data_IF_177507882487
#
_entry.id   IF_177507882487
#
_cell.length_a   1.000
_cell.length_b   1.000
_cell.length_c   1.000
_cell.angle_alpha   90.00
_cell.angle_beta   90.00
_cell.angle_gamma   90.00
#
_symmetry.space_group_name_H-M   'P 1'
#
loop_
_entity.id
_entity.type
_entity.pdbx_description
1 polymer ?
#
# COMPACT_ATOMS: atom_id res chain seq x y z
N UNK A 1 -64.30 -17.86 1.83
CA UNK A 1 -63.87 -17.63 0.74
C UNK A 1 -63.13 -18.64 -0.27
N UNK A 2 -63.25 -18.75 -1.64
CA UNK A 2 -62.89 -20.06 -2.23
C UNK A 2 -61.55 -20.07 -2.74
N UNK A 3 -60.82 -21.19 -2.20
CA UNK A 3 -59.17 -20.98 -2.70
C UNK A 3 -58.88 -20.25 -3.65
N UNK A 4 -59.37 -20.63 -4.50
CA UNK A 4 -58.84 -19.43 -6.08
C UNK A 4 -58.89 -17.77 -5.47
N UNK A 5 -59.84 -17.27 -4.50
CA UNK A 5 -59.79 -16.37 -3.88
C UNK A 5 -58.55 -15.69 -3.26
N UNK A 6 -58.22 -16.30 -2.72
CA UNK A 6 -57.18 -16.20 -1.37
C UNK A 6 -55.74 -16.45 -2.19
N UNK A 7 -55.74 -17.19 -3.72
CA UNK A 7 -54.64 -16.91 -4.41
C UNK A 7 -54.56 -15.54 -4.97
N UNK A 8 -55.76 -15.19 -5.94
CA UNK A 8 -55.94 -13.50 -5.78
C UNK A 8 -55.90 -12.95 -5.18
N UNK A 9 -55.87 -12.94 -4.46
CA UNK A 9 -55.39 -11.55 -3.33
C UNK A 9 -53.86 -11.70 -2.57
N UNK A 10 -53.62 -12.57 -2.55
CA UNK A 10 -51.74 -12.93 -2.24
C UNK A 10 -50.72 -12.30 -3.92
N UNK A 11 -51.64 -12.92 -4.99
CA UNK A 11 -51.07 -12.08 -6.08
C UNK A 11 -50.97 -10.29 -6.50
N UNK A 12 -52.07 -10.28 -6.16
CA UNK A 12 -52.41 -8.52 -6.13
C UNK A 12 -52.01 -7.66 -5.23
N UNK A 13 -51.37 -9.03 -4.12
CA UNK A 13 -51.14 -8.01 -3.05
C UNK A 13 -49.52 -8.31 -3.37
N UNK A 14 -48.62 -8.84 -3.59
CA UNK A 14 -47.27 -9.23 -4.18
C UNK A 14 -46.81 -7.99 -5.58
N UNK A 15 -48.01 -7.91 -6.67
CA UNK A 15 -48.26 -6.75 -7.63
C UNK A 15 -48.11 -5.44 -6.80
N UNK A 16 -48.54 -5.20 -5.78
CA UNK A 16 -49.19 -3.61 -5.27
C UNK A 16 -47.30 -3.48 -4.71
N UNK A 17 -46.97 -4.46 -3.92
CA UNK A 17 -45.83 -4.29 -3.20
C UNK A 17 -44.37 -4.30 -4.18
N UNK A 18 -44.50 -4.92 -5.22
CA UNK A 18 -43.49 -4.68 -6.36
C UNK A 18 -43.73 -3.09 -6.78
N UNK A 19 -45.09 -2.94 -6.88
CA UNK A 19 -45.39 -2.00 -7.71
C UNK A 19 -44.85 -0.35 -6.46
N UNK A 20 -44.83 -0.27 -5.52
CA UNK A 20 -44.42 0.12 -4.62
C UNK A 20 -42.74 0.36 -4.21
N UNK A 21 -42.18 -1.07 -4.85
CA UNK A 21 -41.14 -0.96 -3.63
C UNK A 21 -39.92 -0.74 -5.37
N UNK A 22 -40.31 -1.30 -5.98
CA UNK A 22 -39.65 -1.27 -7.06
C UNK A 22 -39.07 0.05 -8.17
N UNK A 23 -39.73 0.98 -8.49
CA UNK A 23 -39.36 2.47 -8.50
C UNK A 23 -38.59 2.73 -7.47
N UNK A 24 -38.81 2.31 -6.09
CA UNK A 24 -37.83 3.48 -5.12
C UNK A 24 -36.11 2.37 -5.19
N UNK A 25 -36.22 1.51 -5.37
CA UNK A 25 -34.70 0.55 -5.65
C UNK A 25 -34.17 0.66 -6.70
N UNK A 26 -35.14 0.93 -7.90
CA UNK A 26 -34.09 1.18 -9.25
C UNK A 26 -33.70 2.54 -9.15
N UNK A 27 -34.87 3.81 -8.63
CA UNK A 27 -34.24 5.40 -8.11
C UNK A 27 -32.97 5.30 -7.69
N UNK A 28 -33.03 4.41 -6.52
CA UNK A 28 -31.64 4.02 -5.76
C UNK A 28 -30.70 3.89 -6.70
N UNK A 29 -30.47 2.86 -7.46
CA UNK A 29 -29.40 2.33 -8.08
C UNK A 29 -28.89 3.16 -9.23
N UNK A 30 -30.02 4.28 -9.63
CA UNK A 30 -29.18 5.10 -10.70
C UNK A 30 -28.67 6.11 -9.44
N UNK A 31 -29.42 6.45 -8.74
CA UNK A 31 -28.27 7.39 -7.68
C UNK A 31 -27.34 7.10 -7.43
N UNK A 32 -26.87 5.83 -6.80
CA UNK A 32 -25.83 5.03 -6.50
C UNK A 32 -24.75 5.44 -7.69
N UNK A 33 -24.93 4.84 -9.16
CA UNK A 33 -24.19 5.28 -9.81
C UNK A 33 -23.73 6.53 -10.18
N UNK A 34 -24.51 7.76 -10.07
CA UNK A 34 -24.20 9.03 -10.71
C UNK A 34 -23.27 9.42 -9.40
N UNK A 35 -23.26 9.18 -8.07
CA UNK A 35 -22.43 9.30 -7.57
C UNK A 35 -21.06 8.85 -7.72
N UNK A 36 -20.70 7.78 -8.45
CA UNK A 36 -19.91 7.31 -8.56
C UNK A 36 -19.25 7.77 -10.05
N UNK A 37 -19.79 8.73 -10.71
CA UNK A 37 -19.42 9.13 -12.19
C UNK A 37 -19.48 10.28 -12.01
N UNK A 38 -19.56 11.30 -10.99
CA UNK A 38 -19.35 12.78 -11.18
C UNK A 38 -17.81 12.58 -10.44
N UNK A 39 -16.93 12.01 -10.67
CA UNK A 39 -15.44 12.60 -10.92
C UNK A 39 -15.43 13.40 -12.23
N UNK A 40 -14.82 14.81 -12.34
CA UNK A 40 -15.13 15.49 -13.81
C UNK A 40 -14.09 14.78 -14.92
N UNK A 41 -14.62 13.81 -15.72
CA UNK A 41 -13.85 13.39 -16.69
C UNK A 41 -14.21 14.34 -17.66
N UNK A 42 -13.09 15.00 -18.15
CA UNK A 42 -12.95 15.98 -19.14
C UNK A 42 -13.61 15.39 -20.43
N UNK A 43 -14.55 15.99 -21.71
CA UNK A 43 -14.66 15.28 -22.18
C UNK A 43 -13.90 15.17 -23.62
N UNK A 44 -13.88 13.94 -24.01
CA UNK A 44 -12.86 13.72 -25.79
C UNK A 44 -13.95 14.48 -27.13
N UNK A 45 -12.96 14.80 -27.68
CA UNK A 45 -12.87 14.91 -29.27
C UNK A 45 -11.85 14.63 -29.74
N UNK A 46 -12.18 13.73 -31.27
CA UNK A 46 -11.46 13.43 -32.11
C UNK A 46 -9.89 13.63 -32.08
N UNK A 47 -9.14 13.43 -31.96
CA UNK A 47 -7.56 14.13 -32.92
C UNK A 47 -6.57 14.59 -31.54
N UNK A 48 -5.60 14.03 -31.28
CA UNK A 48 -4.76 14.75 -31.08
C UNK A 48 -3.62 13.78 -29.15
N UNK A 49 -2.74 13.66 -30.47
CA UNK A 49 -1.41 13.06 -29.82
C UNK A 49 -0.74 14.13 -29.12
N UNK A 50 -1.43 14.15 -27.92
CA UNK A 50 -0.35 15.12 -26.93
C UNK A 50 0.04 14.44 -26.06
N UNK A 51 1.49 14.38 -25.93
CA UNK A 51 2.47 13.78 -24.98
C UNK A 51 1.81 14.51 -23.76
N UNK A 52 2.25 13.92 -22.74
CA UNK A 52 1.30 14.06 -21.60
C UNK A 52 2.39 14.78 -20.79
N UNK A 53 2.76 16.32 -20.98
CA UNK A 53 4.14 16.70 -20.15
C UNK A 53 3.18 16.90 -18.61
N UNK A 54 3.61 16.01 -18.65
CA UNK A 54 2.86 15.66 -16.99
C UNK A 54 3.84 17.33 -16.13
N UNK A 55 3.00 18.37 -16.42
CA UNK A 55 2.74 19.79 -15.50
C UNK A 55 2.32 19.19 -13.93
N UNK A 56 3.55 19.26 -13.16
CA UNK A 56 3.46 19.27 -11.58
C UNK A 56 2.11 20.61 -11.88
N UNK A 57 1.03 20.25 -11.24
CA UNK A 57 -0.35 20.73 -11.16
C UNK A 57 -0.33 21.16 -9.68
N UNK A 58 0.70 21.97 -9.23
CA UNK A 58 0.66 22.70 -7.88
C UNK A 58 -0.55 23.13 -7.68
N UNK A 59 -1.43 22.95 -6.85
CA UNK A 59 -2.28 23.34 -6.75
C UNK A 59 -2.90 23.65 -5.19
N UNK A 60 -2.94 24.88 -5.25
CA UNK A 60 -3.04 25.77 -4.14
C UNK A 60 -4.26 25.54 -2.98
N UNK A 61 -4.54 24.78 -1.98
CA UNK A 61 -5.26 24.55 -1.38
C UNK A 61 -6.21 25.76 -0.66
N UNK A 62 -7.73 25.70 -0.02
CA UNK A 62 -8.05 26.53 0.02
C UNK A 62 -7.70 27.54 1.27
N UNK A 63 -6.82 26.46 1.68
CA UNK A 63 -5.68 27.23 3.11
C UNK A 63 -4.46 28.10 2.93
N UNK A 64 -4.03 28.36 1.27
CA UNK A 64 -3.14 28.88 0.76
C UNK A 64 -1.83 27.75 0.67
N UNK A 65 -2.02 26.86 0.96
CA UNK A 65 -1.10 25.64 1.06
C UNK A 65 -0.70 25.16 -0.52
N UNK A 66 1.01 25.34 -0.88
CA UNK A 66 1.02 24.23 -1.78
C UNK A 66 0.90 23.05 -1.98
N UNK A 67 0.43 22.48 -2.78
CA UNK A 67 0.21 21.08 -2.66
C UNK A 67 1.04 19.99 -4.17
N UNK A 68 1.75 18.98 -3.62
CA UNK A 68 2.26 18.65 -4.72
C UNK A 68 1.79 16.64 -4.78
N UNK A 69 2.32 16.03 -5.45
CA UNK A 69 2.07 14.79 -5.68
C UNK A 69 3.12 14.76 -5.60
N UNK A 70 3.35 13.12 -3.99
CA UNK A 70 4.40 12.58 -3.95
C UNK A 70 4.83 11.15 -4.30
N UNK A 71 3.98 10.68 -5.21
CA UNK A 71 3.77 9.65 -6.34
C UNK A 71 4.98 9.18 -6.93
N UNK A 72 5.82 8.44 -6.72
CA UNK A 72 6.95 7.80 -7.85
C UNK A 72 6.76 7.30 -8.77
N UNK A 73 6.53 7.94 -9.70
CA UNK A 73 5.38 6.88 -10.62
C UNK A 73 6.61 5.85 -11.52
N UNK A 74 8.00 6.22 -11.52
CA UNK A 74 8.94 5.30 -12.14
C UNK A 74 9.12 4.31 -11.08
N UNK A 75 9.60 4.64 -9.64
CA UNK A 75 9.67 3.52 -8.86
C UNK A 75 8.57 2.62 -9.12
N UNK A 76 7.71 2.98 -8.74
CA UNK A 76 6.25 1.70 -8.77
C UNK A 76 6.19 1.47 -10.16
N UNK A 77 6.46 1.88 -11.54
CA UNK A 77 6.16 1.12 -12.54
C UNK A 77 7.65 -0.08 -12.52
N UNK A 78 8.90 0.89 -12.04
CA UNK A 78 9.73 -0.72 -12.00
C UNK A 78 9.50 -1.33 -10.90
N UNK A 79 8.98 -1.49 -10.16
CA UNK A 79 8.53 -2.27 -8.66
C UNK A 79 6.81 -3.19 -9.51
N UNK A 80 6.41 -2.79 -10.13
CA UNK A 80 5.59 -3.71 -10.94
C UNK A 80 6.15 -4.68 -11.91
N UNK A 81 6.88 -4.20 -12.89
CA UNK A 81 7.72 -4.79 -13.24
C UNK A 81 9.34 -5.79 -12.86
N UNK A 82 9.07 -6.17 -11.31
CA UNK A 82 10.15 -7.01 -11.06
C UNK A 82 8.97 -8.38 -11.04
N UNK A 83 10.26 -9.53 -10.96
CA UNK A 83 10.00 -11.02 -10.62
C UNK A 83 10.81 -11.29 -10.37
N UNK A 84 10.51 -12.63 -9.40
CA UNK A 84 10.99 -13.39 -8.47
C UNK A 84 10.24 -14.03 -7.08
N UNK A 85 10.68 -14.57 -6.32
CA UNK A 85 10.40 -15.17 -5.55
C UNK A 85 9.73 -14.16 -4.11
N UNK A 86 8.97 -14.32 -3.60
CA UNK A 86 8.31 -12.74 -2.98
C UNK A 86 8.05 -11.83 -3.45
N UNK A 87 8.04 -11.43 -5.04
CA UNK A 87 7.87 -10.39 -5.89
C UNK A 87 6.36 -10.10 -5.65
N UNK A 88 6.02 -8.75 -5.74
CA UNK A 88 4.15 -8.64 -5.48
C UNK A 88 3.56 -9.20 -4.31
N UNK A 89 4.19 -9.24 -3.24
CA UNK A 89 4.02 -9.87 -2.14
C UNK A 89 3.25 -11.64 -2.48
N UNK A 90 3.60 -11.90 -3.26
CA UNK A 90 3.34 -13.31 -3.83
C UNK A 90 3.60 -14.28 -2.76
N UNK A 91 2.89 -15.52 -2.42
CA UNK A 91 3.62 -16.41 -1.53
C UNK A 91 4.90 -16.90 -1.78
N UNK A 92 5.88 -17.41 -0.97
CA UNK A 92 7.30 -18.18 -1.34
C UNK A 92 6.73 -19.71 -1.85
N UNK A 93 7.34 -20.33 -3.12
CA UNK A 93 6.94 -21.81 -3.18
C UNK A 93 7.71 -22.83 -2.07
N UNK A 94 7.03 -23.44 -1.23
CA UNK A 94 7.69 -23.84 0.08
C UNK A 94 8.16 -24.86 -0.63
N UNK A 95 9.47 -25.91 0.01
CA UNK A 95 10.61 -26.54 -0.30
C UNK A 95 10.30 -27.67 0.84
N UNK A 96 10.34 -28.77 1.23
CA UNK A 96 10.28 -29.43 2.41
C UNK A 96 10.85 -29.13 3.38
N UNK A 97 12.48 -28.54 3.16
CA UNK A 97 13.66 -28.32 3.58
C UNK A 97 13.00 -26.44 4.05
N UNK A 98 11.87 -26.13 4.18
CA UNK A 98 11.39 -25.06 4.58
C UNK A 98 10.54 -25.08 5.32
N UNK A 99 10.14 -26.25 5.32
CA UNK A 99 8.80 -26.43 6.60
C UNK A 99 9.20 -27.13 7.89
N UNK A 100 10.68 -26.88 8.38
CA UNK A 100 11.14 -27.25 9.16
C UNK A 100 10.82 -26.54 10.46
N UNK A 101 10.94 -27.27 11.35
CA UNK A 101 10.66 -26.06 12.91
C UNK A 101 11.65 -25.16 13.29
N UNK A 102 12.90 -25.38 13.11
CA UNK A 102 13.85 -25.05 12.97
C UNK A 102 14.11 -23.32 12.91
N UNK A 103 13.67 -23.50 11.05
CA UNK A 103 13.37 -22.44 10.80
C UNK A 103 12.50 -21.34 11.28
N UNK A 104 11.19 -21.79 12.27
CA UNK A 104 10.63 -20.72 13.00
C UNK A 104 11.14 -20.41 14.91
N UNK A 105 12.21 -21.20 14.95
CA UNK A 105 12.47 -21.24 16.53
C UNK A 105 13.01 -19.52 16.76
N UNK A 106 13.77 -19.17 15.90
CA UNK A 106 14.85 -18.22 16.60
C UNK A 106 13.80 -17.06 16.50
N UNK A 107 13.53 -16.55 15.69
CA UNK A 107 12.27 -15.48 15.36
C UNK A 107 10.93 -15.19 15.13
N UNK A 108 10.40 -16.87 15.54
CA UNK A 108 9.05 -16.68 15.45
C UNK A 108 8.45 -16.54 14.13
N UNK A 109 9.15 -16.23 12.61
CA UNK A 109 8.88 -16.60 11.73
C UNK A 109 9.66 -17.15 10.54
N UNK A 110 9.35 -17.60 9.71
CA UNK A 110 10.46 -18.53 8.60
C UNK A 110 11.73 -17.61 8.40
N UNK A 111 12.64 -17.91 9.00
CA UNK A 111 13.86 -16.89 8.33
C UNK A 111 14.15 -17.35 6.88
N UNK A 112 14.24 -18.97 6.84
CA UNK A 112 14.48 -19.47 5.42
C UNK A 112 14.11 -19.20 3.80
N UNK A 113 12.58 -18.41 4.75
CA UNK A 113 11.93 -18.44 3.13
C UNK A 113 12.49 -16.61 3.63
N UNK A 114 12.61 -15.95 4.45
CA UNK A 114 13.01 -14.92 4.77
C UNK A 114 14.04 -14.17 3.91
N UNK A 115 14.98 -15.01 3.85
CA UNK A 115 16.39 -14.99 3.55
C UNK A 115 16.74 -15.42 2.04
N UNK A 116 15.49 -16.34 1.51
CA UNK A 116 15.61 -16.53 0.11
C UNK A 116 14.77 -15.61 -0.99
N UNK A 117 14.25 -14.37 -0.21
CA UNK A 117 13.29 -13.34 -0.36
C UNK A 117 13.85 -11.80 -0.44
N UNK A 118 14.08 -11.42 -1.51
CA UNK A 118 15.04 -10.45 -1.98
C UNK A 118 14.58 -9.12 -0.77
N UNK A 119 15.77 -8.32 -0.46
CA UNK A 119 15.86 -7.75 0.77
C UNK A 119 14.87 -6.35 0.12
N UNK A 120 15.13 -6.44 -1.02
CA UNK A 120 14.30 -5.07 -2.27
C UNK A 120 13.05 -5.72 -2.97
N UNK A 121 12.47 -6.46 -2.11
CA UNK A 121 11.20 -6.94 -3.25
C UNK A 121 10.16 -5.79 -3.28
N UNK A 122 9.32 -6.03 -4.08
CA UNK A 122 8.05 -5.07 -4.27
C UNK A 122 6.75 -5.78 -3.44
N UNK A 123 5.48 -5.30 -3.83
CA UNK A 123 4.92 -5.34 -3.16
C UNK A 123 3.51 -4.70 -3.78
N UNK A 124 2.36 -5.93 -3.77
CA UNK A 124 1.28 -4.88 -4.23
C UNK A 124 0.35 -4.02 -3.96
N UNK A 125 0.16 -2.81 -4.41
CA UNK A 125 -0.36 -1.50 -4.36
C UNK A 125 -1.82 -1.75 -4.04
N UNK A 126 -2.34 -2.46 -2.88
CA UNK A 126 -3.76 -2.61 -2.11
C UNK A 126 -4.34 -1.21 -1.39
N UNK A 127 -3.84 -0.38 -1.82
CA UNK A 127 -4.19 1.11 -0.83
C UNK A 127 -6.16 1.49 -1.95
N UNK A 128 -6.61 1.99 -0.93
CA UNK A 128 -7.73 2.47 -1.54
C UNK A 128 -7.67 3.13 -3.19
N UNK A 129 -8.22 3.01 -4.19
CA UNK A 129 -7.91 4.01 -5.34
C UNK A 129 -8.15 5.71 -5.18
N UNK A 130 -9.22 5.84 -4.19
CA UNK A 130 -9.10 7.21 -3.77
C UNK A 130 -7.48 7.86 -3.74
N UNK A 131 -6.63 7.06 -2.91
CA UNK A 131 -5.34 7.44 -2.23
C UNK A 131 -4.37 7.80 -3.23
N UNK A 132 -4.07 6.97 -4.65
CA UNK A 132 -3.55 7.56 -5.76
C UNK A 132 -3.73 8.90 -6.64
N UNK A 133 -4.91 9.27 -6.09
CA UNK A 133 -4.90 10.77 -6.47
C UNK A 133 -4.85 12.29 -5.34
N UNK A 134 -4.49 11.89 -4.22
CA UNK A 134 -3.87 12.69 -3.09
C UNK A 134 -2.54 12.88 -3.42
N UNK A 135 -2.79 14.46 -3.01
CA UNK A 135 -2.14 15.51 -2.80
C UNK A 135 -1.76 15.66 -1.47
N UNK A 136 -0.36 16.10 -1.40
CA UNK A 136 -0.06 16.35 -0.04
C UNK A 136 1.18 18.34 0.11
N UNK A 137 0.87 18.87 0.79
CA UNK A 137 1.92 20.08 1.26
C UNK A 137 3.02 19.53 0.28
N UNK A 138 3.64 20.38 -0.35
CA UNK A 138 4.97 20.56 -0.94
C UNK A 138 6.17 20.31 0.52
N UNK A 139 5.73 21.46 1.34
CA UNK A 139 6.63 21.25 2.82
C UNK A 139 6.05 20.55 3.73
N UNK A 140 6.71 19.55 4.25
CA UNK A 140 6.71 18.14 5.01
C UNK A 140 7.63 18.73 6.22
N UNK A 141 7.71 18.62 7.25
CA UNK A 141 8.65 18.06 8.15
C UNK A 141 9.50 16.97 7.95
N UNK A 142 10.86 17.41 8.54
CA UNK A 142 11.44 16.08 8.33
C UNK A 142 11.22 15.08 9.84
N UNK A 143 11.54 13.90 9.64
CA UNK A 143 11.41 12.63 10.72
C UNK A 143 12.62 11.68 10.41
N UNK A 144 12.70 11.41 12.12
CA UNK A 144 13.85 11.07 12.16
C UNK A 144 13.06 9.26 12.28
N UNK A 145 13.72 8.30 12.10
CA UNK A 145 13.53 6.81 12.16
C UNK A 145 13.71 6.12 13.00
N UNK A 146 13.17 5.67 14.07
CA UNK A 146 13.81 4.86 14.94
C UNK A 146 13.09 3.84 14.80
N UNK A 147 14.23 2.36 14.88
CA UNK A 147 13.79 1.16 14.71
C UNK A 147 14.36 0.01 15.82
N UNK A 148 13.36 -0.19 16.80
CA UNK A 148 14.29 -0.73 18.16
C UNK A 148 14.45 -2.39 17.19
N UNK A 149 15.18 -3.06 17.54
CA UNK A 149 15.80 -4.41 17.69
C UNK A 149 16.26 -4.90 18.71
N UNK A 150 15.54 -6.40 18.94
CA UNK A 150 16.11 -7.76 19.86
C UNK A 150 16.31 -8.74 19.14
N UNK A 151 17.54 -9.18 19.00
CA UNK A 151 17.37 -10.44 18.41
C UNK A 151 17.10 -11.09 17.11
N UNK A 152 16.73 -10.04 16.11
CA UNK A 152 15.90 -10.30 15.05
C UNK A 152 16.54 -10.58 13.77
N UNK A 153 15.67 -10.86 13.03
CA UNK A 153 16.57 -11.52 12.00
C UNK A 153 17.19 -10.95 10.95
N UNK A 154 18.23 -11.45 10.56
CA UNK A 154 19.17 -10.32 9.59
C UNK A 154 18.49 -9.82 8.45
N UNK A 155 17.72 -10.85 7.84
CA UNK A 155 16.84 -10.40 6.12
C UNK A 155 15.88 -9.83 6.26
N UNK A 156 15.53 -10.25 7.52
CA UNK A 156 13.68 -9.13 8.42
C UNK A 156 14.19 -7.29 8.53
N UNK A 157 15.44 -7.53 9.41
CA UNK A 157 15.70 -6.10 9.63
C UNK A 157 16.11 -5.27 8.45
N UNK A 158 17.06 -5.81 7.41
CA UNK A 158 17.87 -5.19 6.57
C UNK A 158 16.72 -4.64 5.17
N UNK A 159 15.31 -5.63 5.20
CA UNK A 159 14.27 -5.57 4.16
C UNK A 159 13.65 -4.51 4.77
N UNK A 160 13.30 -4.10 5.90
CA UNK A 160 12.91 -2.87 6.82
C UNK A 160 13.69 -1.46 6.39
N UNK A 161 14.96 -1.92 6.55
CA UNK A 161 15.87 -0.45 6.33
C UNK A 161 15.75 -0.07 4.79
N UNK A 162 16.05 -1.06 3.83
CA UNK A 162 15.94 -0.89 2.73
C UNK A 162 14.14 -0.16 2.23
N UNK A 163 13.47 -0.66 2.54
CA UNK A 163 11.76 -0.88 2.31
C UNK A 163 11.19 1.15 2.16
N UNK A 164 12.68 1.39 3.70
CA UNK A 164 12.16 2.26 4.46
C UNK A 164 13.18 3.65 3.67
N UNK A 165 14.43 3.20 2.80
CA UNK A 165 15.74 3.77 2.33
C UNK A 165 15.12 4.19 0.97
N UNK A 166 14.14 3.27 0.41
CA UNK A 166 13.62 3.05 -1.37
C UNK A 166 12.47 3.56 -1.43
N UNK A 167 11.81 3.59 -0.70
CA UNK A 167 10.10 4.22 -0.64
C UNK A 167 9.73 5.31 0.26
N UNK A 168 11.06 6.20 0.84
CA UNK A 168 10.50 6.86 1.56
C UNK A 168 11.34 8.90 0.43
N UNK A 169 10.67 9.46 0.47
CA UNK A 169 11.78 10.52 -0.10
C UNK A 169 12.62 10.79 0.63
N UNK A 170 14.14 11.00 0.00
CA UNK A 170 15.33 11.01 1.09
C UNK A 170 15.16 12.50 1.30
N UNK A 171 14.85 13.68 0.92
CA UNK A 171 14.73 14.99 1.75
C UNK A 171 13.83 14.91 2.98
N UNK A 172 13.20 14.10 3.05
CA UNK A 172 11.57 14.14 4.06
C UNK A 172 12.70 13.34 5.11
N UNK A 173 13.40 12.15 5.02
CA UNK A 173 14.41 11.32 6.11
C UNK A 173 15.38 12.32 6.58
N UNK A 174 15.35 13.02 7.95
CA UNK A 174 16.62 13.22 8.40
C UNK A 174 17.64 12.17 8.81
N UNK A 175 17.37 11.01 9.75
CA UNK A 175 18.45 9.84 9.94
C UNK A 175 17.25 8.95 9.68
N UNK A 176 17.87 7.25 9.89
CA UNK A 176 17.72 6.24 10.16
C UNK A 176 18.19 5.75 11.75
N UNK A 177 17.71 5.93 12.66
CA UNK A 177 18.83 4.95 14.05
C UNK A 177 18.21 3.41 14.51
N UNK A 178 19.29 2.63 14.45
CA UNK A 178 18.98 1.16 14.70
C UNK A 178 19.24 1.36 16.52
N UNK A 179 18.60 0.68 17.27
CA UNK A 179 18.41 0.59 18.41
C UNK A 179 18.74 -0.48 19.15
N UNK A 180 20.05 -0.61 19.22
CA UNK A 180 20.21 -2.42 20.04
C UNK A 180 19.37 -2.44 21.56
N UNK A 181 18.56 -3.13 21.39
CA UNK A 181 17.87 -3.42 23.02
C UNK A 181 18.44 -4.84 23.35
N UNK A 182 20.06 -4.54 23.57
CA UNK A 182 21.08 -5.71 24.22
C UNK A 182 20.52 -7.16 23.70
N UNK A 183 21.23 -7.18 22.06
CA UNK A 183 20.66 -8.25 21.89
C UNK A 183 22.02 -9.35 21.79
N UNK A 184 21.94 -10.56 22.07
CA UNK A 184 22.59 -11.72 22.38
C UNK A 184 23.55 -12.04 21.13
N UNK A 185 22.82 -12.41 19.76
CA UNK A 185 23.09 -12.25 18.79
C UNK A 185 24.64 -12.05 17.92
N UNK A 186 25.32 -11.50 17.94
CA UNK A 186 26.57 -11.30 17.35
C UNK A 186 26.02 -10.84 15.59
N UNK A 187 25.51 -9.69 15.75
CA UNK A 187 25.30 -9.06 14.74
C UNK A 187 26.38 -8.22 13.54
N UNK A 188 26.93 -9.14 12.57
CA UNK A 188 28.46 -8.07 12.11
C UNK A 188 27.43 -7.44 11.38
N UNK A 189 26.98 -6.06 11.06
CA UNK A 189 26.54 -5.37 10.15
C UNK A 189 27.80 -4.81 8.71
N UNK A 190 27.70 -5.18 7.78
CA UNK A 190 28.64 -5.39 6.61
C UNK A 190 27.96 -3.62 6.05
N UNK A 191 28.62 -2.60 6.24
CA UNK A 191 28.21 -1.14 5.62
C UNK A 191 27.90 -1.27 4.11
N UNK A 192 26.43 -0.35 4.52
CA UNK A 192 26.26 0.29 2.85
C UNK A 192 26.68 1.64 3.42
N UNK A 193 27.91 2.45 2.77
CA UNK A 193 28.69 3.33 2.87
C UNK A 193 28.05 4.86 2.65
N UNK A 194 27.37 5.79 3.07
CA UNK A 194 27.84 7.27 2.87
C UNK A 194 27.75 8.35 3.73
N UNK A 195 28.96 8.63 4.29
CA UNK A 195 29.59 9.18 5.41
C UNK A 195 28.98 9.09 6.80
N UNK A 196 30.17 8.84 7.44
CA UNK A 196 30.32 9.12 9.28
C UNK A 196 28.61 8.07 9.64
N UNK A 197 29.13 7.48 10.25
CA UNK A 197 27.99 6.20 11.02
C UNK A 197 28.71 6.00 12.44
N UNK A 198 28.68 6.78 13.44
CA UNK A 198 28.85 5.71 14.49
C UNK A 198 27.80 4.79 14.63
N UNK A 199 27.91 3.50 14.42
CA UNK A 199 28.20 2.37 15.72
C UNK A 199 27.02 3.23 16.87
N UNK A 200 26.31 3.17 17.18
CA UNK A 200 25.77 3.70 18.63
C UNK A 200 26.37 3.06 19.21
N UNK A 201 27.94 2.89 19.77
CA UNK A 201 28.81 2.60 20.57
C UNK A 201 28.63 2.95 21.89
N UNK A 202 27.48 3.72 22.57
CA UNK A 202 27.73 4.66 23.42
C UNK A 202 26.38 3.65 24.54
N UNK A 203 27.04 2.73 25.09
CA UNK A 203 26.95 1.90 26.68
C UNK A 203 26.86 3.56 27.30
N UNK A 204 25.62 3.73 27.61
CA UNK A 204 25.48 4.32 28.86
C UNK A 204 25.38 3.28 30.26
#
# INVERSE_FOLDING_TARGET
>A
MRRKEKRLLQLAGLLIAALLFLPNVGLWSLYRDRVFDSSPDTADGPGGIHLMQIKKVAQVGPDGVWRTDWHDYEVMRRDAARIGNGEQGKPFPLTETDRVDQAYRENGFNIYVSDRISLNRSLPDIRHPNCKQRLYAEKLPNTSIIIPFHNEGWSSLLRTVHSVLNRSPPQLIAEVILVDDFSDKEMCLPLVSSNEMFCCLTLI
#
